data_IF_328739952003
#
_entry.id   IF_328739952003
#
_cell.length_a   1.000
_cell.length_b   1.000
_cell.length_c   1.000
_cell.angle_alpha   90.00
_cell.angle_beta   90.00
_cell.angle_gamma   90.00
#
_symmetry.space_group_name_H-M   'P 1'
#
loop_
_entity.id
_entity.type
_entity.pdbx_description
1 polymer ?
#
# COMPACT_ATOMS: atom_id res chain seq x y z
N UNK A 1 23.50 2.55 -10.32
CA UNK A 1 23.07 1.60 -9.17
C UNK A 1 24.68 0.64 -8.47
N UNK A 2 24.17 0.74 -7.20
CA UNK A 2 25.78 0.38 -6.56
C UNK A 2 25.54 -1.39 -6.42
N UNK A 3 24.42 -1.92 -5.88
CA UNK A 3 24.10 -3.14 -5.70
C UNK A 3 22.98 -3.59 -6.48
N UNK A 4 23.28 -4.84 -7.40
CA UNK A 4 22.07 -5.06 -7.90
C UNK A 4 22.08 -6.67 -7.74
N UNK A 5 21.04 -7.26 -7.13
CA UNK A 5 20.17 -8.68 -6.27
C UNK A 5 19.40 -9.28 -6.95
N UNK A 6 19.40 -10.39 -7.77
CA UNK A 6 18.32 -11.04 -7.98
C UNK A 6 17.88 -11.97 -7.26
N UNK A 7 16.43 -11.65 -6.78
CA UNK A 7 15.86 -12.87 -5.45
C UNK A 7 14.59 -13.37 -6.22
N UNK A 8 15.90 -14.67 -6.47
CA UNK A 8 14.79 -15.68 -7.06
C UNK A 8 13.47 -16.04 -5.61
N UNK A 9 13.17 -16.16 -4.76
CA UNK A 9 12.55 -16.64 -3.81
C UNK A 9 11.04 -15.49 -4.04
N UNK A 10 11.27 -14.45 -4.25
CA UNK A 10 10.71 -13.51 -4.19
C UNK A 10 10.06 -12.69 -5.13
N UNK A 11 11.05 -13.77 -6.52
CA UNK A 11 10.82 -13.23 -7.84
C UNK A 11 10.79 -11.83 -8.53
N UNK A 12 12.05 -11.10 -7.93
CA UNK A 12 12.23 -9.97 -7.81
C UNK A 12 13.70 -9.39 -8.05
N UNK A 13 13.80 -8.30 -8.49
CA UNK A 13 15.08 -7.68 -8.96
C UNK A 13 14.99 -6.31 -7.98
N UNK A 14 16.21 -6.98 -6.58
CA UNK A 14 16.57 -5.38 -5.82
C UNK A 14 17.55 -4.64 -6.25
N UNK A 15 17.60 -3.42 -5.95
CA UNK A 15 18.85 -2.80 -6.21
C UNK A 15 19.03 -1.17 -5.20
N UNK A 16 19.71 -1.15 -5.38
CA UNK A 16 20.37 0.69 -4.60
C UNK A 16 21.16 1.49 -5.65
N UNK A 17 20.01 2.62 -5.46
CA UNK A 17 19.86 3.78 -6.52
C UNK A 17 20.98 4.63 -5.71
N UNK A 18 21.45 5.49 -6.52
CA UNK A 18 22.05 6.52 -6.14
C UNK A 18 21.75 7.85 -6.76
N UNK A 19 20.58 8.94 -5.97
CA UNK A 19 20.14 9.75 -7.20
C UNK A 19 21.24 11.35 -6.82
N UNK A 20 21.93 12.01 -8.03
CA UNK A 20 22.92 12.86 -7.65
C UNK A 20 21.34 13.63 -8.23
N UNK A 21 21.34 15.43 -7.35
CA UNK A 21 20.32 15.86 -7.76
C UNK A 21 21.49 17.33 -7.67
N UNK A 22 21.94 18.10 -8.22
CA UNK A 22 22.97 19.41 -8.28
C UNK A 22 21.52 20.26 -8.32
N UNK A 23 21.33 21.12 -7.13
CA UNK A 23 20.58 22.41 -7.69
C UNK A 23 19.04 22.22 -7.58
N UNK A 24 18.59 20.79 -7.28
CA UNK A 24 17.41 20.79 -7.30
C UNK A 24 17.00 20.06 -5.56
N UNK A 25 16.21 19.84 -4.66
CA UNK A 25 16.04 19.95 -3.30
C UNK A 25 15.59 17.92 -3.05
N UNK A 26 14.25 17.66 -3.76
CA UNK A 26 14.48 15.95 -3.82
C UNK A 26 13.90 15.68 -5.51
N UNK A 27 14.35 14.56 -5.68
CA UNK A 27 13.79 14.81 -7.48
C UNK A 27 12.58 13.27 -7.03
N UNK A 28 11.09 14.01 -7.87
CA UNK A 28 10.06 13.03 -7.53
C UNK A 28 10.28 11.89 -7.59
N UNK A 29 9.15 10.89 -6.99
CA UNK A 29 9.92 9.18 -6.80
C UNK A 29 9.30 9.06 -8.65
N UNK A 30 8.03 9.95 -9.37
CA UNK A 30 7.43 9.41 -10.52
C UNK A 30 8.99 9.82 -11.77
N UNK A 31 9.75 10.64 -11.84
CA UNK A 31 10.56 10.76 -12.71
C UNK A 31 12.02 9.42 -12.83
N UNK A 32 12.12 9.05 -11.17
CA UNK A 32 12.70 7.99 -11.21
C UNK A 32 12.34 7.13 -11.66
N UNK A 33 10.99 6.76 -11.42
CA UNK A 33 10.51 5.13 -12.01
C UNK A 33 10.52 5.75 -13.71
N UNK A 34 10.14 6.18 -14.14
CA UNK A 34 9.99 6.14 -15.35
C UNK A 34 11.47 6.09 -16.42
N UNK A 35 12.47 6.85 -15.78
CA UNK A 35 13.82 6.58 -16.52
C UNK A 35 14.49 4.77 -15.81
N UNK A 36 13.81 4.48 -14.97
CA UNK A 36 14.45 3.13 -14.34
C UNK A 36 13.63 2.03 -15.37
N UNK A 37 12.23 2.34 -16.23
CA UNK A 37 11.45 1.58 -16.69
C UNK A 37 11.85 1.40 -18.11
N UNK A 38 12.54 3.07 -18.56
CA UNK A 38 12.91 3.06 -19.26
C UNK A 38 14.25 2.11 -19.62
N UNK A 39 15.41 2.35 -18.65
CA UNK A 39 16.16 1.68 -19.26
C UNK A 39 16.68 0.36 -18.95
N UNK A 40 15.43 -0.43 -18.06
CA UNK A 40 15.38 -2.06 -18.20
C UNK A 40 14.30 -2.14 -18.72
N UNK A 41 13.44 -1.38 -19.49
CA UNK A 41 12.30 -2.37 -20.72
C UNK A 41 11.42 -3.03 -19.44
N UNK A 42 11.21 -2.64 -18.10
CA UNK A 42 9.76 -3.12 -17.46
C UNK A 42 9.15 -2.62 -17.41
N UNK A 43 7.78 -3.29 -17.46
CA UNK A 43 6.19 -2.65 -17.01
C UNK A 43 6.23 -2.01 -15.79
N UNK A 44 6.37 -1.01 -15.68
CA UNK A 44 5.73 0.04 -14.61
C UNK A 44 5.34 -0.90 -13.35
N UNK A 45 4.86 -1.83 -13.67
CA UNK A 45 4.04 -2.85 -12.61
C UNK A 45 4.70 -2.78 -10.83
N UNK A 46 6.05 -3.08 -11.05
CA UNK A 46 6.66 -3.57 -9.87
C UNK A 46 6.83 -3.26 -8.36
N UNK A 47 6.05 -2.39 -8.05
CA UNK A 47 6.28 -1.62 -6.59
C UNK A 47 4.60 -1.21 -6.61
N UNK A 48 4.08 -1.08 -7.47
CA UNK A 48 2.95 0.23 -7.83
C UNK A 48 0.97 -0.27 -7.23
N UNK A 49 1.30 -1.27 -6.34
CA UNK A 49 -0.37 -1.78 -5.74
C UNK A 49 -0.37 -0.40 -4.22
N UNK A 50 0.02 -0.14 -3.81
CA UNK A 50 -0.78 1.01 -2.72
C UNK A 50 -0.08 2.19 -3.02
N UNK A 51 0.23 2.90 -4.22
CA UNK A 51 0.08 4.05 -4.56
C UNK A 51 -0.93 4.57 -5.97
N UNK A 52 -1.08 3.62 -6.74
CA UNK A 52 -1.56 3.46 -7.52
C UNK A 52 -3.30 3.42 -7.77
N UNK A 53 -3.83 3.57 -6.43
CA UNK A 53 -5.57 3.71 -5.88
C UNK A 53 -6.20 1.98 -6.22
N UNK A 54 -5.50 0.73 -6.73
CA UNK A 54 -5.83 -0.69 -6.21
C UNK A 54 -6.10 -0.75 -4.91
N UNK A 55 -5.83 -0.24 -3.87
CA UNK A 55 -6.07 -0.44 -2.65
C UNK A 55 -6.60 0.84 -1.75
N UNK A 56 -7.94 0.93 -1.92
CA UNK A 56 -8.78 1.89 -0.70
C UNK A 56 -8.20 1.78 0.72
N UNK A 57 -7.89 2.79 1.16
CA UNK A 57 -7.47 2.78 2.92
C UNK A 57 -8.56 2.86 3.24
N UNK A 58 -9.51 1.80 3.67
CA UNK A 58 -10.96 2.36 4.72
C UNK A 58 -10.04 2.96 6.28
N UNK A 59 -10.72 4.07 6.44
CA UNK A 59 -10.54 4.75 7.72
C UNK A 59 -11.21 4.30 8.62
N UNK A 60 -11.07 3.12 9.49
CA UNK A 60 -11.99 2.79 10.26
C UNK A 60 -11.25 3.02 11.80
N UNK A 61 -11.97 4.13 12.71
CA UNK A 61 -10.96 4.08 13.98
C UNK A 61 -11.14 3.17 14.72
N UNK A 62 -9.86 2.77 15.87
CA UNK A 62 -9.54 1.63 16.75
C UNK A 62 -10.30 1.57 17.62
N UNK A 63 -10.74 2.60 17.94
CA UNK A 63 -12.27 3.01 19.54
C UNK A 63 -13.47 2.81 18.93
N UNK A 64 -13.81 2.91 17.53
CA UNK A 64 -14.88 2.16 16.66
C UNK A 64 -15.55 0.99 16.84
N UNK A 65 -14.37 0.35 15.77
CA UNK A 65 -13.99 -0.65 16.08
C UNK A 65 -14.07 -1.85 17.02
N UNK A 66 -13.31 -1.80 18.09
CA UNK A 66 -13.20 -2.43 19.74
C UNK A 66 -14.72 -1.67 20.60
N UNK A 67 -15.47 -0.70 19.86
CA UNK A 67 -16.85 -0.70 20.33
C UNK A 67 -17.64 -1.17 19.76
N UNK A 68 -17.43 -1.49 18.55
CA UNK A 68 -18.71 -2.20 17.70
C UNK A 68 -18.36 -4.03 18.01
N UNK A 69 -17.25 -4.36 18.23
CA UNK A 69 -16.90 -5.48 18.67
C UNK A 69 -17.37 -5.76 20.26
N UNK A 70 -17.34 -5.32 21.15
CA UNK A 70 -17.59 -5.31 22.44
C UNK A 70 -19.05 -5.20 22.39
N UNK A 71 -20.00 -4.24 21.56
CA UNK A 71 -21.14 -4.80 21.65
C UNK A 71 -21.93 -5.80 20.82
N UNK A 72 -21.16 -6.36 19.84
CA UNK A 72 -21.93 -7.57 19.33
C UNK A 72 -21.74 -8.98 20.09
N UNK A 73 -20.50 -8.96 21.32
CA UNK A 73 -20.30 -10.05 22.15
C UNK A 73 -21.32 -9.99 23.29
N UNK A 74 -22.11 -8.79 23.33
CA UNK A 74 -23.54 -8.87 24.44
C UNK A 74 -24.67 -9.96 23.61
N UNK A 75 -24.87 -9.77 22.18
CA UNK A 75 -26.16 -10.32 21.86
C UNK A 75 -25.85 -11.37 21.11
N UNK A 76 -26.88 -12.52 21.06
CA UNK A 76 -26.38 -13.77 20.33
C UNK A 76 -28.02 -13.96 19.29
N UNK A 77 -27.58 -14.97 18.50
CA UNK A 77 -28.22 -15.10 17.22
C UNK A 77 -28.98 -13.98 16.40
N UNK A 78 -29.84 -13.95 15.88
CA UNK A 78 -30.18 -12.70 14.90
C UNK A 78 -30.26 -11.60 15.57
N UNK A 79 -29.89 -11.29 16.72
CA UNK A 79 -29.52 -10.03 17.31
C UNK A 79 -28.32 -9.38 16.92
N UNK A 80 -27.40 -10.19 16.72
CA UNK A 80 -25.83 -10.16 16.22
C UNK A 80 -25.77 -9.27 14.68
N UNK A 81 -26.79 -9.18 13.85
CA UNK A 81 -27.07 -8.58 12.69
C UNK A 81 -27.27 -7.49 12.73
N UNK A 82 -28.63 -7.04 13.53
CA UNK A 82 -28.79 -5.67 13.89
C UNK A 82 -27.79 -5.05 14.53
N UNK A 83 -26.94 -5.17 15.28
CA UNK A 83 -25.97 -4.58 16.04
C UNK A 83 -24.38 -4.32 15.14
N UNK A 84 -24.45 -5.19 14.07
CA UNK A 84 -23.16 -5.28 13.11
C UNK A 84 -23.60 -4.26 12.31
N UNK A 85 -24.34 -4.14 11.49
CA UNK A 85 -24.72 -2.97 11.06
C UNK A 85 -25.61 -1.88 11.42
N UNK A 86 -24.30 -1.13 11.38
CA UNK A 86 -24.06 0.30 11.61
C UNK A 86 -25.17 0.51 10.82
N UNK A 87 -25.93 2.08 11.26
CA UNK A 87 -27.20 2.50 10.33
C UNK A 87 -26.56 3.00 9.02
N UNK A 88 -26.73 2.63 7.64
CA UNK A 88 -26.53 3.37 7.11
C UNK A 88 -26.68 4.56 6.29
N UNK A 89 -25.85 5.59 6.16
CA UNK A 89 -26.41 7.04 5.55
C UNK A 89 -24.94 6.78 4.64
#
# INVERSE_FOLDING_TARGET
>A
SRKFVTNRLLQRKQMVIDVLHPGKATVPKTEIWEKLAKMYKTTSCLWMSSLHGLYEKKKTSRKQQKGRKNRMKKVRGTAKATVGAGKNK
#
